data_IF_708550360190
#
_entry.id   IF_708550360190
#
_cell.length_a   1.000
_cell.length_b   1.000
_cell.length_c   1.000
_cell.angle_alpha   90.00
_cell.angle_beta   90.00
_cell.angle_gamma   90.00
#
_symmetry.space_group_name_H-M   'P 1'
#
loop_
_entity.id
_entity.type
_entity.pdbx_description
1 polymer ?
#
# COMPACT_ATOMS: atom_id res chain seq x y z
N UNK A 1 1.88 -16.34 11.33
CA UNK A 1 2.09 -16.43 9.79
C UNK A 1 1.91 -15.60 9.38
N UNK A 2 3.49 -15.94 8.66
CA UNK A 2 3.91 -14.47 8.49
C UNK A 2 3.24 -13.55 6.93
N UNK A 3 3.13 -12.23 6.37
CA UNK A 3 2.47 -11.16 5.82
C UNK A 3 2.48 -12.37 4.56
N UNK A 4 1.60 -12.55 3.94
CA UNK A 4 1.24 -13.28 3.00
C UNK A 4 0.67 -12.58 1.59
N UNK A 5 0.60 -12.20 0.05
CA UNK A 5 -0.25 -11.29 -0.60
C UNK A 5 -0.50 -12.15 -1.95
N UNK A 6 -0.51 -13.43 -1.22
CA UNK A 6 -0.94 -14.49 -2.78
C UNK A 6 -2.35 -14.21 -3.36
N UNK A 7 -3.30 -13.94 -2.28
CA UNK A 7 -4.48 -14.08 -2.68
C UNK A 7 -5.10 -11.94 -2.70
N UNK A 8 -4.32 -11.37 -2.31
CA UNK A 8 -4.46 -9.89 -2.34
C UNK A 8 -3.26 -9.51 -3.11
N UNK A 9 -2.65 -9.25 -4.11
CA UNK A 9 -1.89 -9.09 -4.76
C UNK A 9 -1.89 -7.55 -5.00
N UNK A 10 -0.93 -6.65 -4.75
CA UNK A 10 -1.00 -5.01 -5.46
C UNK A 10 -0.55 -5.19 -6.84
N UNK A 11 -0.78 -4.14 -6.85
CA UNK A 11 -0.94 -3.95 -8.39
C UNK A 11 0.17 -3.07 -8.91
N UNK A 12 1.08 -3.87 -9.88
CA UNK A 12 2.52 -3.14 -9.88
C UNK A 12 2.60 -1.32 -10.25
N UNK A 13 1.48 -1.23 -11.05
CA UNK A 13 1.82 0.27 -11.55
C UNK A 13 -0.05 0.49 -11.20
N UNK A 14 -0.20 2.05 -11.08
CA UNK A 14 -1.33 2.25 -10.71
C UNK A 14 -1.48 3.57 -11.54
N UNK A 15 -2.43 4.14 -12.48
CA UNK A 15 -2.30 5.25 -13.29
C UNK A 15 -3.38 6.45 -12.85
N UNK A 16 -2.85 7.78 -12.48
CA UNK A 16 -4.51 8.61 -11.88
C UNK A 16 -4.24 9.44 -13.12
N UNK A 17 -5.40 10.56 -13.35
CA UNK A 17 -5.35 11.57 -14.27
C UNK A 17 -4.87 12.62 -13.13
N UNK A 18 -4.14 13.82 -14.25
CA UNK A 18 -3.62 15.03 -12.83
C UNK A 18 -5.00 15.75 -12.08
N UNK A 19 -4.89 15.35 -10.76
CA UNK A 19 -5.43 15.75 -10.20
C UNK A 19 -6.83 15.26 -9.38
N UNK A 20 -6.60 13.57 -10.28
CA UNK A 20 -7.64 12.73 -9.26
C UNK A 20 -6.68 12.25 -8.82
N UNK A 21 -7.46 11.14 -7.80
CA UNK A 21 -7.21 10.73 -6.76
C UNK A 21 -7.08 9.29 -7.06
N UNK A 22 -5.94 8.63 -6.04
CA UNK A 22 -5.83 7.08 -6.22
C UNK A 22 -5.84 6.37 -4.78
N UNK A 23 -6.57 5.24 -4.63
CA UNK A 23 -6.30 4.27 -3.59
C UNK A 23 -5.39 3.29 -4.08
N UNK A 24 -4.32 3.22 -3.13
CA UNK A 24 -3.57 1.85 -3.16
C UNK A 24 -3.94 0.79 -1.89
N UNK A 25 -4.71 -0.25 -2.36
CA UNK A 25 -5.10 -0.93 -1.43
C UNK A 25 -3.84 -2.51 -0.55
N UNK A 26 -3.41 -2.46 0.58
CA UNK A 26 -2.93 -3.01 1.30
C UNK A 26 -3.55 -3.86 2.42
N UNK A 27 -3.67 -5.24 2.07
CA UNK A 27 -4.44 -6.68 2.80
C UNK A 27 -3.72 -8.15 2.63
N UNK A 28 -2.42 -7.87 3.41
CA UNK A 28 -2.12 -9.31 3.47
C UNK A 28 -2.55 -9.85 4.37
N UNK A 29 -2.63 -11.55 3.83
CA UNK A 29 -3.47 -12.64 5.07
C UNK A 29 -1.80 -12.48 6.05
N UNK A 30 -2.33 -12.43 7.06
CA UNK A 30 -1.40 -12.59 8.58
C UNK A 30 -2.22 -13.11 9.42
N UNK A 31 -1.18 -13.45 10.53
CA UNK A 31 -1.49 -13.55 12.13
C UNK A 31 -0.68 -14.16 13.36
N UNK A 32 -0.61 -13.43 14.54
CA UNK A 32 -1.47 -11.84 14.72
C UNK A 32 -1.62 -10.75 13.29
N UNK A 33 -2.28 -10.06 13.37
CA UNK A 33 -2.32 -8.78 12.42
C UNK A 33 -0.84 -8.31 13.15
N UNK A 34 -0.22 -7.26 12.23
CA UNK A 34 0.60 -6.93 12.72
C UNK A 34 0.48 -5.09 12.01
N UNK A 35 1.89 -4.64 11.48
CA UNK A 35 1.69 -2.91 11.14
C UNK A 35 2.11 -3.21 9.78
N UNK A 36 1.46 -2.22 8.92
CA UNK A 36 1.49 -1.90 7.67
C UNK A 36 1.99 -0.59 7.35
N UNK A 37 3.48 0.08 6.75
CA UNK A 37 3.97 1.13 6.52
C UNK A 37 4.30 1.55 5.02
N UNK A 38 3.79 2.58 4.88
CA UNK A 38 4.17 2.69 3.00
C UNK A 38 5.95 3.94 2.65
N UNK A 39 5.81 3.72 1.78
CA UNK A 39 7.17 4.12 1.48
C UNK A 39 7.38 4.75 0.30
N UNK A 40 7.71 5.51 -0.39
CA UNK A 40 7.76 5.98 -1.36
C UNK A 40 9.54 5.99 -1.93
N UNK A 41 9.79 4.96 -3.26
CA UNK A 41 11.20 4.66 -3.18
C UNK A 41 12.07 4.41 -1.39
N UNK A 42 13.28 4.70 -0.69
CA UNK A 42 13.35 5.06 0.49
C UNK A 42 12.93 5.63 1.57
N UNK A 43 11.87 7.12 1.34
CA UNK A 43 11.78 7.45 2.13
C UNK A 43 10.01 7.20 2.57
N UNK A 44 10.28 7.11 4.57
CA UNK A 44 8.34 7.19 4.96
C UNK A 44 7.27 7.98 4.17
N UNK A 45 6.37 7.42 4.32
CA UNK A 45 5.81 7.89 2.96
C UNK A 45 4.94 9.23 4.44
N UNK A 46 4.46 10.51 4.14
CA UNK A 46 4.22 11.40 5.04
C UNK A 46 3.04 11.37 4.82
N UNK A 47 2.08 11.72 5.75
CA UNK A 47 0.63 12.49 5.79
C UNK A 47 1.16 14.13 4.92
N UNK A 48 0.10 14.19 3.64
CA UNK A 48 0.21 15.44 3.51
C UNK A 48 -1.13 16.09 3.69
N UNK A 49 -1.43 17.26 3.92
CA UNK A 49 -2.60 18.06 3.83
C UNK A 49 -2.61 18.40 2.46
N UNK A 50 -3.77 18.01 1.71
CA UNK A 50 -3.93 18.45 0.30
C UNK A 50 -4.54 20.06 0.39
#
# INVERSE_FOLDING_TARGET
>A
VAPDFSQNQLKSQTLVKVGGDALIECKPKMSPWGVVSWRKGSDPLRESNR
#
